data_IF_727581841483
#
_entry.id   IF_727581841483
#
_cell.length_a   1.000
_cell.length_b   1.000
_cell.length_c   1.000
_cell.angle_alpha   90.00
_cell.angle_beta   90.00
_cell.angle_gamma   90.00
#
_symmetry.space_group_name_H-M   'P 1'
#
loop_
_entity.id
_entity.type
_entity.pdbx_description
1 polymer ?
#
# COMPACT_ATOMS: atom_id res chain seq x y z
N UNK A 1 14.06 -4.09 -11.46
CA UNK A 1 15.75 -4.54 -11.20
C UNK A 1 14.69 -5.59 -9.42
N UNK A 2 15.40 -6.70 -9.27
CA UNK A 2 15.24 -6.97 -7.97
C UNK A 2 16.94 -7.26 -7.04
N UNK A 3 17.61 -7.51 -7.84
CA UNK A 3 19.04 -7.49 -7.13
C UNK A 3 19.10 -5.91 -6.11
N UNK A 4 19.05 -4.43 -6.72
CA UNK A 4 19.27 -3.60 -6.10
C UNK A 4 17.78 -3.54 -5.22
N UNK A 5 16.65 -4.00 -5.67
CA UNK A 5 15.64 -4.12 -4.51
C UNK A 5 15.80 -4.75 -3.00
N UNK A 6 16.72 -5.94 -3.24
CA UNK A 6 17.11 -6.70 -2.05
C UNK A 6 18.21 -5.62 -1.51
N UNK A 7 18.81 -5.37 -2.21
CA UNK A 7 19.79 -4.78 -1.42
C UNK A 7 19.20 -3.52 -0.97
N UNK A 8 18.51 -2.67 -1.05
CA UNK A 8 17.84 -1.27 -0.16
C UNK A 8 16.85 -2.20 0.60
N UNK A 9 15.95 -2.85 0.46
CA UNK A 9 14.82 -3.19 1.37
C UNK A 9 14.99 -4.54 1.50
N UNK A 10 15.38 -5.54 1.41
CA UNK A 10 15.67 -7.03 1.26
C UNK A 10 14.55 -8.12 0.38
N UNK A 11 14.52 -9.48 1.19
CA UNK A 11 13.42 -9.82 -0.27
C UNK A 11 12.33 -9.26 0.03
N UNK A 12 11.59 -9.98 -0.99
CA UNK A 12 9.91 -9.28 -1.34
C UNK A 12 10.17 -8.32 -2.12
N UNK A 13 11.04 -7.19 -2.17
CA UNK A 13 10.90 -5.86 -2.81
C UNK A 13 11.25 -5.54 -4.04
N UNK A 14 11.02 -4.96 -5.22
CA UNK A 14 11.50 -4.84 -6.51
C UNK A 14 11.15 -3.77 -7.04
N UNK A 15 12.08 -3.04 -8.27
CA UNK A 15 11.74 -2.04 -9.05
C UNK A 15 10.98 -2.03 -10.05
N UNK A 16 9.60 -1.60 -10.31
CA UNK A 16 9.11 -1.50 -11.57
C UNK A 16 9.99 -0.66 -12.41
N UNK A 17 10.35 -0.95 -13.63
CA UNK A 17 10.86 0.17 -14.93
C UNK A 17 10.09 0.72 -16.16
N UNK A 18 10.14 1.79 -17.13
CA UNK A 18 10.21 1.89 -18.13
C UNK A 18 8.41 1.25 -18.62
N UNK A 19 8.30 0.12 -18.94
CA UNK A 19 7.04 0.25 -19.89
C UNK A 19 6.55 -0.19 -18.96
N UNK A 20 6.96 -1.32 -18.09
CA UNK A 20 6.05 -1.67 -17.14
C UNK A 20 5.29 -0.48 -15.83
N UNK A 21 6.55 0.12 -15.31
CA UNK A 21 6.38 1.13 -14.38
C UNK A 21 5.14 1.94 -15.21
N UNK A 22 5.14 2.16 -16.26
CA UNK A 22 3.96 3.18 -16.87
C UNK A 22 2.54 2.83 -17.16
N UNK A 23 3.03 1.48 -17.40
CA UNK A 23 1.74 0.31 -17.40
C UNK A 23 1.00 -0.01 -15.54
N UNK A 24 1.82 -0.34 -15.00
CA UNK A 24 1.45 -0.09 -13.55
C UNK A 24 0.68 1.11 -13.24
N UNK A 25 0.79 2.40 -13.52
CA UNK A 25 0.27 3.25 -12.98
C UNK A 25 -1.25 3.76 -13.73
N UNK A 26 -1.51 3.04 -15.36
CA UNK A 26 -2.28 3.50 -16.48
C UNK A 26 -3.26 2.85 -16.03
N UNK A 27 -2.94 1.36 -15.40
CA UNK A 27 -3.57 0.26 -14.77
C UNK A 27 -4.54 0.66 -13.58
N UNK A 28 -3.86 1.87 -12.31
CA UNK A 28 -4.24 2.59 -11.22
C UNK A 28 -5.31 3.35 -11.47
N UNK A 29 -5.04 4.55 -12.86
CA UNK A 29 -5.99 5.49 -13.65
C UNK A 29 -7.17 4.76 -13.83
N UNK A 30 -7.06 4.01 -14.90
CA UNK A 30 -8.20 2.99 -15.28
C UNK A 30 -9.01 2.68 -14.35
N UNK A 31 -8.88 1.68 -13.17
CA UNK A 31 -9.63 1.23 -12.34
C UNK A 31 -9.94 2.82 -11.40
N UNK A 32 -9.78 3.62 -11.10
CA UNK A 32 -9.98 4.83 -10.74
C UNK A 32 -10.93 5.24 -11.60
N UNK A 33 -11.11 5.48 -12.66
CA UNK A 33 -11.76 6.36 -13.64
C UNK A 33 -13.11 5.48 -13.70
N UNK A 34 -12.68 4.28 -13.83
CA UNK A 34 -13.86 3.12 -14.27
C UNK A 34 -14.78 3.49 -12.83
N UNK A 35 -14.14 3.60 -11.90
CA UNK A 35 -15.35 3.45 -10.47
C UNK A 35 -16.07 4.74 -10.67
N UNK A 36 -15.29 5.96 -10.78
CA UNK A 36 -15.72 7.25 -10.59
C UNK A 36 -17.02 7.34 -11.91
N UNK A 37 -16.87 6.98 -12.79
CA UNK A 37 -17.85 6.73 -14.07
C UNK A 37 -19.66 6.08 -13.45
N UNK A 38 -19.20 5.42 -12.14
CA UNK A 38 -20.48 4.64 -11.27
C UNK A 38 -20.52 5.28 -10.16
N UNK A 39 -20.39 6.51 -9.78
CA UNK A 39 -20.55 7.43 -9.10
C UNK A 39 -19.71 7.25 -7.68
N UNK A 40 -18.76 6.76 -7.61
CA UNK A 40 -18.12 6.55 -6.21
C UNK A 40 -17.22 7.78 -6.21
N UNK A 41 -16.62 8.02 -4.94
CA UNK A 41 -15.81 9.27 -4.97
C UNK A 41 -14.20 9.27 -4.95
N UNK A 42 -13.65 9.21 -5.51
CA UNK A 42 -12.22 8.96 -5.64
C UNK A 42 -11.63 9.71 -4.29
N UNK A 43 -10.98 8.88 -3.58
CA UNK A 43 -9.93 8.97 -2.48
C UNK A 43 -8.50 8.86 -1.79
N UNK A 44 -7.60 9.38 -2.00
CA UNK A 44 -6.62 8.98 -1.24
C UNK A 44 -6.07 8.99 0.09
N UNK A 45 -6.59 8.21 0.87
CA UNK A 45 -6.45 8.02 2.47
C UNK A 45 -4.98 8.37 2.58
N UNK A 46 -4.83 8.59 4.31
CA UNK A 46 -3.76 8.02 5.23
C UNK A 46 -3.12 6.73 4.84
N UNK A 47 -1.50 6.57 4.34
CA UNK A 47 -1.24 5.17 4.37
C UNK A 47 -0.36 4.54 5.85
N UNK A 48 -0.80 5.54 6.73
CA UNK A 48 -0.61 4.99 8.09
C UNK A 48 -1.46 5.26 8.82
N UNK A 49 -2.23 4.48 9.55
CA UNK A 49 -3.59 4.57 10.52
C UNK A 49 -3.20 4.35 11.58
N UNK A 50 -3.68 4.73 12.86
CA UNK A 50 -3.64 4.57 14.19
C UNK A 50 -4.62 3.41 14.72
N UNK A 51 -3.62 2.50 16.11
CA UNK A 51 -4.02 1.08 16.62
C UNK A 51 -5.43 0.90 16.23
N UNK A 52 -6.59 2.20 17.10
CA UNK A 52 -7.47 2.77 17.09
C UNK A 52 -8.54 1.87 16.33
N UNK A 53 -7.92 2.33 15.14
CA UNK A 53 -8.82 2.41 13.47
C UNK A 53 -8.63 1.02 13.13
N UNK A 54 -7.34 0.29 13.22
CA UNK A 54 -7.07 -1.25 12.92
C UNK A 54 -7.71 -2.10 13.44
N UNK A 55 -7.89 -1.64 14.67
CA UNK A 55 -8.46 -3.04 15.46
C UNK A 55 -10.27 -3.20 15.30
N UNK A 56 -10.92 -2.22 14.65
CA UNK A 56 -12.12 -2.01 14.01
C UNK A 56 -12.28 -2.71 12.55
N UNK A 57 -11.13 -2.74 12.39
CA UNK A 57 -10.78 -4.17 10.52
C UNK A 57 -10.74 -4.97 10.49
N UNK A 58 -9.97 -5.38 11.26
CA UNK A 58 -9.06 -6.48 11.84
C UNK A 58 -8.43 -7.30 12.88
N UNK A 59 -8.22 -8.34 13.21
CA UNK A 59 -7.97 -9.10 14.34
C UNK A 59 -6.92 -8.56 15.00
N UNK A 60 -6.44 -8.59 16.46
CA UNK A 60 -5.34 -8.34 16.64
C UNK A 60 -4.17 -9.76 16.22
N UNK A 61 -3.83 -10.52 15.99
CA UNK A 61 -2.96 -11.95 15.53
C UNK A 61 -3.05 -11.32 13.93
N UNK A 62 -3.86 -10.80 13.25
CA UNK A 62 -3.40 -10.46 11.55
C UNK A 62 -2.51 -9.18 11.64
N UNK A 63 -3.20 -8.36 12.69
CA UNK A 63 -2.19 -6.98 12.48
C UNK A 63 -0.59 -7.68 13.24
N UNK A 64 -0.44 -7.96 14.02
CA UNK A 64 1.15 -8.26 14.51
C UNK A 64 1.36 -8.95 13.36
N UNK A 65 0.67 -10.24 12.83
CA UNK A 65 1.67 -10.66 11.18
C UNK A 65 1.88 -9.91 9.80
N UNK A 66 0.48 -8.93 9.79
CA UNK A 66 0.78 -8.21 8.09
C UNK A 66 0.79 -6.65 8.26
N UNK A 67 1.07 -5.96 9.34
CA UNK A 67 1.02 -4.55 9.34
C UNK A 67 2.62 -4.25 9.91
N UNK A 68 2.99 -2.81 9.20
CA UNK A 68 4.56 -2.15 9.91
C UNK A 68 4.34 -1.45 10.99
N UNK A 69 4.70 -2.15 11.99
CA UNK A 69 4.61 -0.95 12.94
C UNK A 69 5.89 0.67 12.67
N UNK A 70 5.59 1.56 13.22
CA UNK A 70 6.76 2.68 13.33
C UNK A 70 6.91 2.66 14.82
N UNK A 71 8.31 2.73 14.94
CA UNK A 71 9.02 2.90 16.44
C UNK A 71 8.59 3.78 16.93
N UNK A 72 8.28 4.03 17.99
CA UNK A 72 7.79 5.41 18.83
C UNK A 72 6.72 6.10 18.78
N UNK A 73 5.70 5.53 17.79
CA UNK A 73 5.32 6.55 17.30
C UNK A 73 3.37 5.31 17.10
N UNK A 74 2.32 5.53 17.49
CA UNK A 74 1.10 4.90 17.26
C UNK A 74 0.09 5.05 15.77
N UNK A 75 1.48 4.32 14.64
CA UNK A 75 0.80 4.65 13.40
C UNK A 75 1.40 3.19 13.09
N UNK A 76 0.78 2.42 12.11
CA UNK A 76 0.79 1.28 11.35
C UNK A 76 0.24 1.16 10.18
N UNK A 77 1.15 0.73 8.61
CA UNK A 77 1.23 0.75 7.50
C UNK A 77 0.65 -0.79 7.12
#
# INVERSE_FOLDING_TARGET
DLDAARRVAGNGFYYLMGDIARLHSAVIAYARDFMIDRGFTYVIPPYMIRSDVVTGVMSFAEMDSMMYKIEGEDLYL
#
